data_IF_516124329378
#
_entry.id   IF_516124329378
#
_cell.length_a   1.000
_cell.length_b   1.000
_cell.length_c   1.000
_cell.angle_alpha   90.00
_cell.angle_beta   90.00
_cell.angle_gamma   90.00
#
_symmetry.space_group_name_H-M   'P 1'
#
loop_
_entity.id
_entity.type
_entity.pdbx_description
1 polymer ?
#
# COMPACT_ATOMS: atom_id res chain seq x y z
N UNK A 1 -24.55 -3.78 5.16
CA UNK A 1 -24.40 -3.95 4.01
C UNK A 1 -25.30 -5.47 3.44
N UNK A 2 -25.97 -5.47 2.50
CA UNK A 2 -26.56 -6.59 2.07
C UNK A 2 -25.72 -7.81 1.58
N UNK A 3 -25.21 -8.99 1.99
CA UNK A 3 -24.53 -9.79 1.15
C UNK A 3 -24.57 -9.32 -0.03
N UNK A 4 -25.05 -9.19 -1.35
CA UNK A 4 -25.04 -9.46 -2.25
C UNK A 4 -24.13 -7.81 -2.87
N UNK A 5 -24.43 -6.95 -2.01
CA UNK A 5 -23.46 -5.69 -2.37
C UNK A 5 -22.13 -5.94 -2.10
N UNK A 6 -21.84 -7.00 -0.64
CA UNK A 6 -20.46 -7.00 -0.09
C UNK A 6 -19.66 -7.86 -1.58
N UNK A 7 -20.28 -8.63 -1.83
CA UNK A 7 -20.08 -9.51 -3.19
C UNK A 7 -19.83 -9.26 -4.34
N UNK A 8 -20.28 -7.93 -4.44
CA UNK A 8 -20.17 -7.76 -5.65
C UNK A 8 -19.16 -6.07 -5.87
N UNK A 9 -18.94 -5.62 -4.87
CA UNK A 9 -17.60 -5.26 -4.30
C UNK A 9 -16.22 -5.81 -4.17
N UNK A 10 -16.56 -6.99 -4.03
CA UNK A 10 -15.26 -8.11 -3.99
C UNK A 10 -14.80 -8.51 -5.84
N UNK A 11 -15.53 -8.65 -6.07
CA UNK A 11 -16.03 -8.99 -7.10
C UNK A 11 -15.21 -7.95 -8.29
N UNK A 12 -15.51 -6.40 -7.99
CA UNK A 12 -14.93 -5.07 -8.55
C UNK A 12 -13.57 -4.97 -8.18
N UNK A 13 -13.30 -5.00 -7.06
CA UNK A 13 -12.30 -5.03 -6.32
C UNK A 13 -11.16 -6.04 -6.82
N UNK A 14 -12.13 -7.26 -7.06
CA UNK A 14 -10.52 -8.04 -7.38
C UNK A 14 -10.32 -8.31 -8.79
N UNK A 15 -11.23 -7.81 -10.00
CA UNK A 15 -10.88 -7.41 -10.73
C UNK A 15 -10.29 -5.67 -11.20
N UNK A 16 -10.38 -4.73 -10.23
CA UNK A 16 -9.23 -3.65 -10.43
C UNK A 16 -8.07 -4.76 -9.85
N UNK A 17 -7.98 -4.58 -9.07
CA UNK A 17 -6.74 -5.49 -8.29
C UNK A 17 -5.92 -6.83 -9.69
N UNK A 18 -6.65 -7.05 -9.98
CA UNK A 18 -6.15 -7.97 -11.52
C UNK A 18 -5.44 -7.05 -12.29
N UNK A 19 -6.10 -6.07 -13.00
CA UNK A 19 -5.82 -5.30 -14.17
C UNK A 19 -4.68 -4.11 -13.64
N UNK A 20 -3.96 -3.90 -12.93
CA UNK A 20 -3.12 -2.93 -11.90
C UNK A 20 -1.92 -3.95 -12.13
N UNK A 21 -1.71 -4.66 -11.54
CA UNK A 21 -0.57 -5.98 -12.04
C UNK A 21 0.00 -5.59 -13.82
N UNK A 22 -1.16 -5.81 -14.45
CA UNK A 22 -1.38 -6.10 -16.00
C UNK A 22 -0.63 -4.66 -16.78
N UNK A 23 -0.57 -3.99 -16.01
CA UNK A 23 0.07 -2.28 -16.18
C UNK A 23 1.63 -2.45 -16.32
N UNK A 24 1.84 -3.44 -15.43
CA UNK A 24 3.28 -3.46 -15.19
C UNK A 24 4.10 -2.37 -14.44
N UNK A 25 5.23 -2.68 -13.90
CA UNK A 25 5.92 -1.54 -13.22
C UNK A 25 6.04 -0.13 -13.60
N UNK A 26 5.95 0.32 -14.69
CA UNK A 26 6.65 1.17 -15.57
C UNK A 26 5.43 2.28 -15.43
N UNK A 27 4.21 1.78 -16.10
CA UNK A 27 2.78 2.72 -16.29
C UNK A 27 2.80 3.25 -14.48
N UNK A 28 2.57 2.35 -13.55
CA UNK A 28 2.75 2.76 -11.94
C UNK A 28 3.46 3.26 -11.60
N UNK A 29 4.99 3.78 -11.90
CA UNK A 29 6.11 4.74 -11.41
C UNK A 29 5.89 5.71 -11.56
N UNK A 30 5.62 5.78 -13.44
CA UNK A 30 5.11 7.24 -14.05
C UNK A 30 3.83 8.18 -13.28
N UNK A 31 2.88 6.83 -12.69
CA UNK A 31 1.71 7.77 -12.33
C UNK A 31 2.10 8.60 -11.06
N UNK A 32 2.76 7.10 -10.24
CA UNK A 32 3.17 7.68 -8.80
C UNK A 32 4.38 8.65 -8.93
N UNK A 33 5.23 8.97 -9.44
CA UNK A 33 6.12 9.85 -9.49
C UNK A 33 5.53 11.38 -10.14
N UNK A 34 4.85 11.19 -10.85
CA UNK A 34 4.09 12.40 -11.41
C UNK A 34 2.95 12.82 -9.98
N UNK A 35 2.38 12.16 -9.57
CA UNK A 35 1.92 12.82 -7.82
C UNK A 35 2.72 12.72 -7.13
N UNK A 36 3.94 12.63 -7.19
CA UNK A 36 4.38 12.64 -6.18
C UNK A 36 5.24 14.11 -6.44
N UNK A 37 5.19 14.48 -7.78
CA UNK A 37 6.06 15.56 -8.02
C UNK A 37 4.68 16.62 -7.76
N UNK A 38 3.57 16.40 -8.07
CA UNK A 38 2.58 17.25 -7.70
C UNK A 38 2.55 17.99 -6.32
N UNK A 39 2.48 16.71 -5.71
CA UNK A 39 2.54 17.22 -4.29
C UNK A 39 4.04 17.71 -3.69
N UNK A 40 5.39 17.61 -4.07
CA UNK A 40 6.39 18.13 -3.77
C UNK A 40 6.14 19.52 -4.12
N UNK A 41 5.29 19.85 -5.51
CA UNK A 41 5.54 21.55 -5.70
C UNK A 41 4.52 21.89 -5.01
N UNK A 42 3.06 21.28 -4.69
CA UNK A 42 2.37 22.19 -3.61
C UNK A 42 3.02 21.98 -1.96
N UNK A 43 4.00 20.99 -1.36
CA UNK A 43 4.63 21.73 -0.33
C UNK A 43 5.78 22.57 -0.35
N UNK A 44 6.53 23.15 -1.33
CA UNK A 44 7.26 23.75 -1.98
C UNK A 44 6.12 25.02 -1.51
N UNK A 45 4.68 25.50 -2.35
CA UNK A 45 4.16 26.68 -2.37
C UNK A 45 3.98 26.60 -0.99
N UNK A 46 3.57 25.55 -0.29
CA UNK A 46 2.63 25.73 1.07
C UNK A 46 3.61 26.32 1.60
N UNK A 47 4.87 26.14 1.67
CA UNK A 47 5.92 25.89 3.05
C UNK A 47 6.49 27.57 2.92
N UNK A 48 6.37 28.33 1.43
CA UNK A 48 6.40 29.74 1.36
C UNK A 48 5.22 30.20 1.44
N UNK A 49 4.18 30.11 1.42
CA UNK A 49 3.35 30.63 1.96
C UNK A 49 3.04 30.74 4.14
N UNK A 50 3.16 29.72 4.23
CA UNK A 50 3.63 29.38 5.82
C UNK A 50 4.70 29.92 6.35
N UNK A 51 5.65 30.77 5.46
CA UNK A 51 6.82 31.31 6.44
C UNK A 51 6.43 32.87 6.93
N UNK A 52 5.10 33.26 6.46
CA UNK A 52 4.88 34.51 7.55
C UNK A 52 3.90 34.17 8.61
N UNK A 53 3.56 33.15 8.78
CA UNK A 53 2.78 32.51 9.80
C UNK A 53 3.23 31.45 10.88
N UNK A 54 4.17 30.70 10.07
CA UNK A 54 5.26 29.55 11.09
C UNK A 54 6.78 29.67 9.96
N UNK A 55 7.65 30.38 10.40
CA UNK A 55 8.92 29.77 9.71
C UNK A 55 8.98 28.29 9.76
N UNK A 56 9.30 27.75 11.07
CA UNK A 56 9.21 26.37 11.59
C UNK A 56 8.36 25.55 10.45
N UNK A 57 7.25 25.84 10.60
CA UNK A 57 6.41 24.61 9.28
C UNK A 57 6.56 25.34 8.05
N UNK A 58 6.96 26.32 7.57
CA UNK A 58 7.30 27.29 6.45
C UNK A 58 8.42 25.76 5.68
N UNK A 59 9.31 25.68 6.71
CA UNK A 59 11.14 25.58 6.26
C UNK A 59 10.87 23.68 6.17
N UNK A 60 9.65 22.95 7.41
CA UNK A 60 9.54 21.75 7.20
C UNK A 60 8.71 21.74 5.70
N UNK A 61 7.93 22.27 5.26
CA UNK A 61 7.16 21.71 4.31
C UNK A 61 7.96 22.19 3.06
N UNK A 62 8.80 22.94 2.69
CA UNK A 62 10.24 23.22 1.77
C UNK A 62 10.87 21.97 1.62
N UNK A 63 11.04 21.31 2.86
CA UNK A 63 12.44 20.40 2.52
C UNK A 63 11.70 19.10 2.32
N UNK A 64 10.34 18.65 2.67
CA UNK A 64 9.69 17.62 2.30
C UNK A 64 9.11 17.73 0.80
N UNK A 65 8.56 18.98 0.14
CA UNK A 65 8.88 19.63 -1.03
C UNK A 65 10.16 19.10 -1.75
N UNK A 66 11.34 19.98 -1.58
CA UNK A 66 12.59 19.24 -2.38
C UNK A 66 12.96 17.67 -2.18
N UNK A 67 12.14 16.97 -1.13
CA UNK A 67 12.52 15.50 -1.09
C UNK A 67 11.51 15.05 -1.90
N UNK A 68 10.11 15.33 -1.72
CA UNK A 68 9.28 14.90 -2.84
C UNK A 68 9.24 15.06 -4.29
N UNK A 69 10.05 16.49 -4.75
CA UNK A 69 10.47 16.35 -5.93
C UNK A 69 11.27 15.52 -6.85
N UNK A 70 12.68 14.95 -6.00
CA UNK A 70 13.79 14.48 -5.88
C UNK A 70 13.05 13.25 -6.25
N UNK A 71 12.58 12.36 -5.34
CA UNK A 71 11.86 11.44 -5.47
C UNK A 71 10.62 11.10 -6.43
N UNK A 72 9.82 11.98 -6.62
CA UNK A 72 9.11 11.93 -7.95
C UNK A 72 9.60 12.00 -9.01
N UNK A 73 10.84 12.88 -9.53
CA UNK A 73 11.52 12.60 -10.88
C UNK A 73 12.62 11.23 -10.93
N UNK A 74 12.76 10.80 -9.84
CA UNK A 74 13.49 9.55 -9.63
C UNK A 74 12.21 8.14 -9.76
N UNK A 75 11.29 7.99 -9.35
CA UNK A 75 10.46 7.17 -10.29
C UNK A 75 10.02 7.49 -11.26
N UNK A 76 9.83 8.70 -12.00
CA UNK A 76 9.63 8.51 -13.14
C UNK A 76 10.97 7.90 -14.17
N UNK A 77 11.81 8.60 -14.21
CA UNK A 77 12.97 7.98 -14.69
C UNK A 77 14.03 6.58 -14.68
N UNK A 78 13.52 6.19 -12.81
CA UNK A 78 14.02 5.01 -12.32
C UNK A 78 12.99 4.11 -12.36
N UNK A 79 12.35 3.18 -12.76
CA UNK A 79 11.27 2.47 -12.12
C UNK A 79 11.55 1.71 -10.90
N UNK A 80 12.99 1.22 -11.26
CA UNK A 80 13.63 0.56 -10.28
C UNK A 80 13.56 0.96 -8.29
N UNK A 81 13.47 2.56 -8.13
CA UNK A 81 13.66 2.73 -7.26
C UNK A 81 11.99 3.10 -6.87
N UNK A 82 11.16 3.41 -7.30
CA UNK A 82 9.57 2.61 -7.25
C UNK A 82 9.16 1.18 -6.61
N UNK A 83 9.86 0.05 -7.87
CA UNK A 83 9.78 -0.96 -7.35
C UNK A 83 10.13 -1.35 -5.90
N UNK A 84 11.74 -0.49 -5.33
CA UNK A 84 12.35 -0.62 -4.06
C UNK A 84 11.47 -0.01 -3.11
N UNK A 85 10.74 0.77 -3.40
CA UNK A 85 10.02 1.68 -2.20
C UNK A 85 8.81 0.58 -1.95
N UNK A 86 7.83 0.49 -3.13
CA UNK A 86 7.23 -0.19 -2.67
C UNK A 86 7.33 -1.68 -1.68
N UNK A 87 8.66 -2.65 -2.31
CA UNK A 87 8.97 -3.51 -1.66
C UNK A 87 9.43 -3.16 0.01
N UNK A 88 10.33 -2.17 0.19
CA UNK A 88 10.40 -1.69 1.66
C UNK A 88 9.14 -1.04 2.81
N UNK A 89 8.07 -0.74 1.62
CA UNK A 89 7.10 -0.44 2.38
C UNK A 89 6.02 -1.75 2.22
N UNK A 90 6.05 -2.58 1.95
CA UNK A 90 5.63 -4.34 2.38
C UNK A 90 7.02 -4.92 3.38
N UNK A 91 7.48 -4.65 3.58
CA UNK A 91 8.18 -5.16 4.29
C UNK A 91 8.01 -4.48 5.88
N UNK A 92 7.91 -3.39 6.06
CA UNK A 92 7.64 -2.33 7.43
C UNK A 92 6.52 -2.64 7.72
N UNK A 93 5.47 -2.91 6.78
CA UNK A 93 4.08 -3.28 7.21
C UNK A 93 4.03 -4.59 7.75
N UNK A 94 5.08 -5.80 6.59
CA UNK A 94 5.13 -7.20 7.24
C UNK A 94 5.60 -7.22 9.14
N UNK A 95 6.61 -6.10 9.24
CA UNK A 95 7.01 -5.85 11.03
C UNK A 95 6.37 -5.98 11.48
N UNK A 96 5.23 -4.56 11.55
CA UNK A 96 4.42 -3.65 12.26
C UNK A 96 3.28 -4.69 12.32
N UNK A 97 3.07 -5.60 11.22
CA UNK A 97 1.58 -6.78 11.48
C UNK A 97 2.48 -7.81 12.50
N UNK A 98 3.54 -8.19 12.29
CA UNK A 98 4.39 -9.45 13.44
C UNK A 98 4.29 -8.37 14.89
N UNK A 99 4.58 -7.93 14.90
CA UNK A 99 4.65 -6.68 16.38
C UNK A 99 3.07 -6.79 16.93
N UNK A 100 2.26 -6.33 16.25
CA UNK A 100 1.09 -6.32 16.55
C UNK A 100 0.27 -7.71 16.62
N UNK A 101 0.86 -8.50 16.03
CA UNK A 101 -0.06 -10.11 16.48
C UNK A 101 0.60 -10.55 17.49
N UNK A 102 1.91 -10.27 17.72
CA UNK A 102 2.54 -10.50 19.02
C UNK A 102 1.86 -10.13 20.47
N UNK A 103 1.84 -8.74 20.44
CA UNK A 103 1.18 -8.26 21.47
C UNK A 103 -0.24 -8.54 21.23
N UNK A 104 -1.30 -8.95 20.62
CA UNK A 104 -2.84 -9.30 20.43
C UNK A 104 -2.38 -10.85 20.76
N UNK A 105 -1.99 -11.50 21.02
CA UNK A 105 -1.15 -12.91 21.59
C UNK A 105 -1.48 -13.10 22.99
N UNK A 106 -0.62 -12.03 23.75
CA UNK A 106 0.32 -11.96 25.02
C UNK A 106 -1.47 -11.24 25.51
N UNK A 107 -2.13 -10.24 24.52
CA UNK A 107 -2.55 -9.02 25.75
C UNK A 107 -4.19 -9.60 25.39
N UNK A 108 -4.52 -10.72 24.37
CA UNK A 108 -5.55 -11.02 24.10
C UNK A 108 -6.35 -9.53 23.06
N UNK A 109 -5.81 -8.66 22.97
CA UNK A 109 -6.56 -7.78 22.80
C UNK A 109 -7.22 -8.02 20.91
N UNK A 110 -8.90 -7.68 20.96
CA UNK A 110 -9.34 -8.31 20.09
C UNK A 110 -10.11 -9.14 19.63
N UNK A 111 -10.18 -9.67 20.46
CA UNK A 111 -11.09 -10.76 21.09
C UNK A 111 -10.77 -12.15 21.37
N UNK A 112 -9.93 -12.93 20.52
CA UNK A 112 -9.30 -13.92 20.68
C UNK A 112 -7.87 -14.12 20.45
N UNK A 113 -6.87 -14.80 20.87
CA UNK A 113 -5.24 -15.33 20.66
C UNK A 113 -5.21 -15.26 19.30
N UNK A 114 -6.06 -16.08 18.85
CA UNK A 114 -5.92 -16.15 17.27
C UNK A 114 -6.17 -15.39 16.21
N UNK A 115 -6.88 -14.23 16.84
CA UNK A 115 -6.57 -12.70 15.44
C UNK A 115 -5.31 -12.53 15.89
N UNK A 116 -4.20 -12.47 16.81
CA UNK A 116 -2.94 -12.17 17.03
C UNK A 116 -2.29 -12.99 16.40
N UNK A 117 -2.19 -14.52 16.48
CA UNK A 117 -1.64 -15.61 15.83
C UNK A 117 -1.52 -14.94 14.28
N UNK A 118 -2.87 -14.96 13.57
CA UNK A 118 -3.11 -14.49 12.01
C UNK A 118 -2.17 -13.72 11.48
N UNK A 119 -2.43 -12.62 12.35
CA UNK A 119 -1.70 -10.97 12.05
C UNK A 119 -0.19 -11.03 12.38
N UNK A 120 0.39 -12.53 12.34
CA UNK A 120 1.92 -12.42 13.13
C UNK A 120 2.22 -13.43 11.75
N UNK A 121 1.23 -14.28 11.21
CA UNK A 121 1.31 -15.16 10.06
C UNK A 121 1.29 -14.21 8.79
N UNK A 122 0.76 -13.44 8.33
CA UNK A 122 0.49 -12.62 7.61
C UNK A 122 1.27 -11.72 7.39
N UNK A 123 2.03 -11.25 8.70
CA UNK A 123 3.12 -10.30 8.70
C UNK A 123 4.38 -11.17 8.10
N UNK A 124 4.24 -12.22 8.48
CA UNK A 124 5.72 -13.38 8.10
C UNK A 124 5.20 -13.36 6.34
N UNK A 125 4.45 -13.66 6.20
CA UNK A 125 3.58 -13.71 4.75
C UNK A 125 4.56 -12.77 3.99
N UNK A 126 3.80 -11.44 4.52
CA UNK A 126 4.37 -9.84 3.42
C UNK A 126 6.36 -10.04 3.68
N UNK A 127 6.71 -10.47 4.99
CA UNK A 127 8.54 -10.00 4.43
C UNK A 127 8.39 -10.95 3.80
N UNK A 128 8.25 -12.41 3.65
CA UNK A 128 8.92 -13.51 2.75
C UNK A 128 8.24 -12.64 1.87
N UNK A 129 7.06 -12.23 1.01
CA UNK A 129 6.99 -11.81 -0.17
C UNK A 129 7.68 -10.54 -0.44
N UNK A 130 7.85 -9.50 0.19
CA UNK A 130 8.74 -8.54 -0.13
C UNK A 130 10.43 -8.77 -0.31
N UNK A 131 10.75 -10.07 0.46
CA UNK A 131 11.87 -9.96 0.09
C UNK A 131 12.07 -11.06 -1.06
N UNK A 132 11.35 -12.30 -1.46
CA UNK A 132 11.65 -13.17 -2.30
C UNK A 132 10.70 -13.27 -3.61
N UNK A 133 9.28 -12.40 -3.58
CA UNK A 133 8.73 -12.37 -4.70
C UNK A 133 8.26 -10.68 -5.13
N UNK A 134 9.78 -10.66 -5.73
CA UNK A 134 10.31 -9.18 -6.23
C UNK A 134 9.67 -8.79 -7.27
N UNK A 135 8.49 -9.45 -7.74
CA UNK A 135 7.99 -9.34 -8.70
C UNK A 135 6.19 -8.86 -8.12
N UNK A 136 6.02 -7.84 -8.30
CA UNK A 136 4.70 -6.72 -8.09
C UNK A 136 3.66 -7.66 -8.36
N UNK A 137 4.13 -8.14 -9.90
CA UNK A 137 3.07 -8.81 -10.67
C UNK A 137 2.41 -9.95 -10.09
N UNK A 138 3.28 -10.56 -9.62
CA UNK A 138 2.66 -11.88 -8.87
C UNK A 138 1.85 -11.76 -8.06
N UNK A 139 1.71 -10.94 -6.82
CA UNK A 139 1.52 -10.68 -5.68
C UNK A 139 0.17 -10.17 -6.16
N UNK A 140 -0.21 -9.02 -6.94
CA UNK A 140 -1.31 -8.48 -7.30
C UNK A 140 -2.54 -9.27 -8.11
N UNK A 141 -1.69 -10.05 -8.65
CA UNK A 141 -2.65 -11.49 -9.64
C UNK A 141 -3.03 -12.26 -8.47
N UNK A 142 -2.07 -12.79 -7.54
CA UNK A 142 -2.66 -13.56 -6.49
C UNK A 142 -3.99 -12.69 -5.57
N UNK A 143 -3.50 -12.25 -4.84
CA UNK A 143 -4.42 -10.79 -4.15
C UNK A 143 -5.82 -10.61 -5.14
N UNK A 144 -5.56 -10.12 -6.61
CA UNK A 144 -7.18 -10.37 -7.41
C UNK A 144 -7.74 -11.04 -7.53
N UNK A 145 -6.97 -12.53 -8.13
CA UNK A 145 -7.81 -13.97 -8.10
C UNK A 145 -7.92 -14.28 -6.68
N UNK A 146 -7.52 -14.33 -5.67
CA UNK A 146 -8.32 -14.55 -4.27
C UNK A 146 -9.43 -13.59 -3.94
N UNK A 147 -9.70 -12.16 -4.54
CA UNK A 147 -10.78 -11.32 -4.11
C UNK A 147 -11.94 -11.69 -5.42
N UNK A 148 -11.62 -11.99 -6.15
CA UNK A 148 -12.58 -12.73 -7.00
C UNK A 148 -13.52 -14.27 -6.87
N UNK A 149 -12.84 -14.87 -6.06
CA UNK A 149 -12.86 -16.28 -6.46
C UNK A 149 -13.88 -16.07 -5.18
N UNK A 150 -13.08 -15.19 -3.60
CA UNK A 150 -14.02 -15.17 -2.63
C UNK A 150 -15.33 -14.31 -3.10
N UNK A 151 -15.44 -13.31 -3.58
CA UNK A 151 -16.45 -12.50 -4.20
C UNK A 151 -17.62 -13.35 -4.83
N UNK A 152 -17.38 -14.43 -5.66
CA UNK A 152 -17.94 -15.31 -6.74
C UNK A 152 -18.81 -16.44 -5.43
N UNK A 153 -17.63 -17.45 -4.83
CA UNK A 153 -18.30 -17.79 -4.13
C UNK A 153 -19.19 -17.51 -3.41
N UNK A 154 -19.23 -16.13 -2.45
CA UNK A 154 -20.44 -15.47 -2.15
C UNK A 154 -21.59 -15.42 -2.53
N UNK A 155 -21.45 -15.75 -3.96
CA UNK A 155 -23.01 -15.60 -4.71
C UNK A 155 -23.51 -16.79 -4.18
N UNK A 156 -22.66 -17.58 -4.62
CA UNK A 156 -23.27 -19.47 -4.24
C UNK A 156 -23.36 -19.85 -2.82
N UNK A 157 -22.75 -18.81 -1.82
CA UNK A 157 -23.55 -19.84 -0.28
C UNK A 157 -25.17 -19.40 -0.24
N UNK A 158 -25.52 -19.92 -0.46
CA UNK A 158 -26.92 -19.92 0.12
C UNK A 158 -27.38 -20.60 1.61
N UNK A 159 -27.45 -19.38 2.23
CA UNK A 159 -28.29 -19.25 4.30
C UNK A 159 -29.46 -20.72 3.88
#
# INVERSE_FOLDING_TARGET
MEKNGSALILIVLGLIVLAFPLLGIIPLSLITGFIVLFLGIGLLLGGVAQMGESASIGIVEILLGIIALVLGIGFIFNPGLFSWLVGFIVWIVGLFLIIAGIIGIFSKTGGSRWNGVIAAIIGILYITVGTFIADPIILGVLIGLWLLITGILMLFIKE
#
